data_IF_833655749827
#
_entry.id   IF_833655749827
#
_cell.length_a   1.000
_cell.length_b   1.000
_cell.length_c   1.000
_cell.angle_alpha   90.00
_cell.angle_beta   90.00
_cell.angle_gamma   90.00
#
_symmetry.space_group_name_H-M   'P 1'
#
loop_
_entity.id
_entity.type
_entity.pdbx_description
1 polymer ?
#
# COMPACT_ATOMS: atom_id res chain seq x y z
N UNK A 1 -71.96 -63.24 -25.73
CA UNK A 1 -72.92 -62.54 -24.56
C UNK A 1 -72.43 -61.40 -24.30
N UNK A 2 -72.40 -60.07 -24.12
CA UNK A 2 -74.00 -59.75 -25.00
C UNK A 2 -73.91 -57.89 -25.30
N UNK A 3 -74.28 -57.88 -26.27
CA UNK A 3 -74.64 -56.30 -26.76
C UNK A 3 -74.09 -54.74 -26.30
N UNK A 4 -73.71 -54.49 -27.51
CA UNK A 4 -73.28 -52.97 -27.95
C UNK A 4 -74.77 -52.17 -27.53
N UNK A 5 -74.37 -50.81 -27.23
CA UNK A 5 -74.71 -49.76 -27.48
C UNK A 5 -73.67 -48.41 -27.22
N UNK A 6 -74.35 -47.38 -28.21
CA UNK A 6 -73.32 -46.37 -28.94
C UNK A 6 -74.26 -45.21 -28.37
N UNK A 7 -73.15 -43.87 -28.82
CA UNK A 7 -72.81 -42.83 -28.42
C UNK A 7 -74.00 -41.92 -26.98
N UNK A 8 -72.65 -41.16 -26.95
CA UNK A 8 -73.37 -39.79 -26.53
C UNK A 8 -72.63 -39.13 -26.10
N UNK A 9 -72.11 -37.64 -26.24
CA UNK A 9 -71.24 -37.00 -25.22
C UNK A 9 -69.70 -36.68 -25.57
N UNK A 10 -69.44 -36.22 -26.53
CA UNK A 10 -68.52 -35.68 -27.39
C UNK A 10 -69.05 -34.30 -26.70
N UNK A 11 -68.02 -33.96 -24.84
CA UNK A 11 -68.17 -32.39 -25.15
C UNK A 11 -67.63 -31.90 -23.62
N UNK A 12 -67.55 -32.83 -23.04
CA UNK A 12 -67.11 -32.63 -21.40
C UNK A 12 -65.69 -33.00 -21.35
N UNK A 13 -64.91 -33.38 -22.10
CA UNK A 13 -63.38 -33.98 -21.44
C UNK A 13 -62.57 -32.87 -22.19
N UNK A 14 -63.03 -32.29 -23.11
CA UNK A 14 -62.36 -31.04 -23.67
C UNK A 14 -61.81 -29.61 -22.68
N UNK A 15 -62.83 -29.45 -21.83
CA UNK A 15 -62.39 -28.86 -20.60
C UNK A 15 -61.77 -29.31 -19.12
N UNK A 16 -61.94 -30.44 -19.08
CA UNK A 16 -60.56 -31.20 -17.98
C UNK A 16 -59.47 -30.94 -18.32
N UNK A 17 -58.80 -31.71 -19.82
CA UNK A 17 -57.41 -31.53 -19.85
C UNK A 17 -57.35 -30.10 -19.90
N UNK A 18 -58.01 -29.31 -20.18
CA UNK A 18 -57.09 -27.71 -20.43
C UNK A 18 -56.66 -26.93 -19.11
N UNK A 19 -57.26 -27.96 -18.05
CA UNK A 19 -57.25 -26.98 -16.51
C UNK A 19 -56.11 -27.52 -15.88
N UNK A 20 -55.91 -29.06 -16.07
CA UNK A 20 -54.45 -29.43 -16.02
C UNK A 20 -53.38 -29.59 -16.36
N UNK A 21 -53.46 -28.58 -17.29
CA UNK A 21 -52.15 -28.63 -18.23
C UNK A 21 -51.33 -27.02 -17.95
N UNK A 22 -52.74 -26.13 -17.14
CA UNK A 22 -52.53 -24.94 -17.13
C UNK A 22 -51.49 -24.54 -15.95
N UNK A 23 -52.79 -25.52 -14.75
CA UNK A 23 -51.79 -25.56 -13.41
C UNK A 23 -50.50 -26.20 -13.30
N UNK A 24 -50.07 -27.44 -13.78
CA UNK A 24 -49.21 -28.09 -14.30
C UNK A 24 -47.75 -27.34 -15.19
N UNK A 25 -48.36 -26.21 -15.85
CA UNK A 25 -46.97 -24.85 -16.05
C UNK A 25 -46.83 -24.14 -15.46
N UNK A 26 -47.93 -23.77 -14.87
CA UNK A 26 -47.74 -22.95 -13.30
C UNK A 26 -46.99 -23.63 -11.93
N UNK A 27 -46.94 -24.24 -11.86
CA UNK A 27 -46.47 -25.22 -10.50
C UNK A 27 -44.90 -25.20 -11.43
N UNK A 28 -44.86 -25.84 -12.78
CA UNK A 28 -43.02 -25.82 -12.97
C UNK A 28 -42.17 -24.28 -13.55
N UNK A 29 -43.38 -23.56 -13.74
CA UNK A 29 -42.67 -21.67 -13.74
C UNK A 29 -42.27 -21.18 -12.31
N UNK A 30 -43.49 -21.88 -11.22
CA UNK A 30 -43.06 -21.76 -9.75
C UNK A 30 -41.72 -22.16 -9.24
N UNK A 31 -41.17 -23.10 -9.62
CA UNK A 31 -40.43 -23.63 -9.57
C UNK A 31 -38.66 -23.03 -9.64
N UNK A 32 -38.80 -22.60 -10.91
CA UNK A 32 -37.61 -21.88 -11.57
C UNK A 32 -37.48 -19.92 -11.05
N UNK A 33 -38.44 -19.66 -10.68
CA UNK A 33 -37.77 -18.72 -9.37
C UNK A 33 -37.73 -18.90 -7.67
N UNK A 34 -36.54 -19.84 -8.02
CA UNK A 34 -35.88 -19.65 -6.63
C UNK A 34 -35.43 -17.98 -6.64
N UNK A 35 -35.52 -17.25 -5.74
CA UNK A 35 -35.46 -16.15 -5.73
C UNK A 35 -34.03 -16.98 -4.58
N UNK A 36 -32.73 -16.54 -5.29
CA UNK A 36 -31.72 -16.51 -4.49
C UNK A 36 -32.10 -15.24 -3.25
N UNK A 37 -32.36 -15.39 -2.65
CA UNK A 37 -32.65 -14.58 -1.09
C UNK A 37 -31.03 -14.05 -1.22
N UNK A 38 -30.72 -12.34 -1.44
CA UNK A 38 -29.77 -12.17 -1.13
C UNK A 38 -29.22 -12.78 0.02
N UNK A 39 -28.03 -13.26 -0.03
CA UNK A 39 -27.28 -13.62 1.74
C UNK A 39 -27.65 -12.64 2.55
N UNK A 40 -28.53 -12.39 3.30
CA UNK A 40 -28.80 -11.12 4.38
C UNK A 40 -28.18 -12.22 5.66
N UNK A 41 -27.28 -11.30 6.24
CA UNK A 41 -26.49 -11.53 6.99
C UNK A 41 -25.28 -12.45 7.32
N UNK A 42 -24.64 -12.75 6.51
CA UNK A 42 -23.52 -13.95 6.79
C UNK A 42 -22.31 -12.76 6.42
N UNK A 43 -22.07 -11.78 7.56
CA UNK A 43 -20.49 -11.76 7.45
C UNK A 43 -19.52 -12.67 7.70
N UNK A 44 -18.29 -13.00 6.57
CA UNK A 44 -17.26 -13.56 6.49
C UNK A 44 -16.56 -13.26 6.74
N UNK A 45 -15.61 -13.89 7.77
CA UNK A 45 -13.73 -13.10 7.76
C UNK A 45 -13.24 -14.54 7.79
N UNK A 46 -11.94 -14.46 6.90
CA UNK A 46 -10.99 -15.42 6.88
C UNK A 46 -9.78 -15.13 8.21
N UNK A 47 -9.49 -15.95 8.47
CA UNK A 47 -8.09 -15.97 9.67
C UNK A 47 -7.02 -15.75 8.98
N UNK A 48 -6.52 -14.45 7.74
CA UNK A 48 -5.38 -14.24 7.60
C UNK A 48 -4.53 -13.82 8.49
N UNK A 49 -3.40 -14.44 8.58
CA UNK A 49 -2.30 -13.55 9.66
C UNK A 49 -2.38 -12.50 9.87
N UNK A 50 -1.89 -11.62 10.46
CA UNK A 50 -1.61 -10.26 10.89
C UNK A 50 -0.18 -10.16 10.70
N UNK A 51 0.29 -9.42 9.99
CA UNK A 51 1.58 -8.41 10.10
C UNK A 51 1.51 -7.14 9.96
N UNK A 52 2.40 -6.68 10.89
CA UNK A 52 2.64 -5.00 10.98
C UNK A 52 3.73 -4.16 10.06
N UNK A 53 3.73 -3.55 9.02
CA UNK A 53 4.59 -3.16 8.23
C UNK A 53 6.05 -1.96 9.14
N UNK A 54 5.84 -1.89 10.06
CA UNK A 54 6.45 -1.05 11.03
C UNK A 54 7.13 -1.90 11.97
N UNK A 55 6.21 -2.57 12.81
CA UNK A 55 6.35 -3.18 14.50
C UNK A 55 6.67 -4.57 14.12
N UNK A 56 6.69 -5.45 12.94
CA UNK A 56 6.80 -6.55 12.54
C UNK A 56 7.90 -6.17 11.33
N UNK A 57 9.04 -5.78 11.51
CA UNK A 57 10.12 -5.70 10.78
C UNK A 57 11.37 -5.47 11.56
N UNK A 58 12.32 -5.86 11.39
CA UNK A 58 14.25 -5.13 12.36
C UNK A 58 13.69 -3.94 12.54
N UNK A 59 14.43 -3.64 13.91
CA UNK A 59 14.18 -1.82 13.93
C UNK A 59 15.17 -1.23 13.59
N UNK A 60 16.52 -1.81 12.22
CA UNK A 60 17.29 -1.03 11.65
C UNK A 60 16.24 -0.37 10.74
N UNK A 61 15.10 -1.37 9.81
CA UNK A 61 14.43 -1.26 9.23
C UNK A 61 13.64 -0.25 8.68
N UNK A 62 13.19 0.79 8.51
CA UNK A 62 12.14 1.52 8.25
C UNK A 62 10.92 1.14 7.38
N UNK A 63 10.06 0.87 7.93
CA UNK A 63 9.00 0.03 7.18
C UNK A 63 7.97 0.85 6.70
N UNK A 64 8.31 2.42 7.19
CA UNK A 64 6.64 3.16 6.37
C UNK A 64 6.56 2.86 4.87
N UNK A 65 7.53 2.61 3.68
CA UNK A 65 6.86 2.04 2.68
C UNK A 65 6.54 0.81 2.23
N UNK A 66 6.35 0.00 3.55
CA UNK A 66 6.21 -1.65 3.01
C UNK A 66 4.60 -2.10 3.38
N UNK A 67 3.75 -1.54 3.15
CA UNK A 67 2.27 -1.77 3.52
C UNK A 67 1.59 -3.10 1.89
N UNK A 68 2.77 -3.06 1.03
CA UNK A 68 2.39 -3.77 -0.37
C UNK A 68 3.12 -5.07 -0.14
N UNK A 69 4.50 -5.62 -0.10
CA UNK A 69 5.61 -6.07 0.91
C UNK A 69 4.79 -6.94 2.09
N UNK A 70 3.81 -5.88 2.84
CA UNK A 70 3.78 -6.62 4.12
C UNK A 70 2.09 -7.59 3.07
N UNK A 71 1.35 -6.95 2.70
CA UNK A 71 0.12 -7.25 2.27
C UNK A 71 0.62 -8.51 1.49
N UNK A 72 1.42 -8.57 0.37
CA UNK A 72 1.88 -9.96 -0.15
C UNK A 72 1.85 -11.00 1.12
N UNK A 73 3.57 -10.48 2.10
CA UNK A 73 3.48 -11.83 3.18
C UNK A 73 2.39 -12.57 3.76
N UNK A 74 1.30 -11.35 3.86
CA UNK A 74 -0.22 -12.09 4.95
C UNK A 74 -1.11 -13.02 4.16
N UNK A 75 -0.84 -12.71 2.95
CA UNK A 75 -1.76 -13.55 1.93
C UNK A 75 -0.80 -14.77 1.45
N UNK A 76 0.63 -14.71 1.43
CA UNK A 76 0.97 -15.99 1.52
C UNK A 76 1.28 -16.75 2.50
N UNK A 77 1.46 -16.35 3.43
CA UNK A 77 1.24 -16.97 5.21
C UNK A 77 -0.12 -17.29 5.06
N UNK A 78 -1.50 -17.01 4.84
CA UNK A 78 -2.56 -17.76 4.53
C UNK A 78 -2.77 -18.48 4.18
N UNK A 79 -2.09 -18.85 2.82
CA UNK A 79 -2.04 -20.20 2.36
C UNK A 79 -0.74 -20.96 2.72
N UNK A 80 -0.27 -21.21 3.83
CA UNK A 80 0.45 -22.05 4.61
C UNK A 80 2.13 -21.76 3.83
N UNK A 81 2.47 -21.40 3.09
CA UNK A 81 3.63 -21.10 1.69
C UNK A 81 4.67 -20.73 2.55
N UNK A 82 4.46 -19.90 3.35
CA UNK A 82 5.53 -19.20 4.33
C UNK A 82 6.11 -19.97 5.87
N UNK A 83 6.71 -21.30 5.58
CA UNK A 83 7.51 -21.51 7.25
C UNK A 83 7.54 -20.19 8.35
N UNK A 84 6.93 -20.90 9.15
CA UNK A 84 7.27 -20.05 10.56
C UNK A 84 8.90 -19.65 10.75
N UNK A 85 8.97 -18.02 10.79
CA UNK A 85 10.17 -17.19 10.77
C UNK A 85 10.20 -16.99 11.96
N UNK A 86 10.29 -17.27 13.65
CA UNK A 86 9.92 -16.60 14.95
C UNK A 86 10.93 -15.50 15.27
N UNK A 87 10.77 -14.41 15.22
CA UNK A 87 11.96 -13.45 16.44
C UNK A 87 10.66 -12.35 16.87
N UNK A 88 11.37 -12.41 18.00
CA UNK A 88 10.71 -11.32 18.76
C UNK A 88 10.71 -9.76 18.32
N UNK A 89 10.10 -9.27 18.60
CA UNK A 89 9.86 -7.70 18.40
C UNK A 89 9.44 -6.83 19.86
N UNK A 90 10.15 -5.76 19.76
CA UNK A 90 10.08 -4.97 21.23
C UNK A 90 9.36 -3.92 20.87
N UNK A 91 9.31 -3.58 20.23
CA UNK A 91 8.09 -2.62 19.40
C UNK A 91 6.82 -2.48 18.94
N UNK A 92 5.54 -2.11 19.11
CA UNK A 92 5.18 -1.26 20.19
C UNK A 92 5.19 -1.90 21.73
N UNK A 93 4.96 -3.08 21.53
CA UNK A 93 4.99 -3.66 23.11
C UNK A 93 6.25 -5.13 22.58
N UNK A 94 6.65 -5.70 23.76
CA UNK A 94 7.21 -7.24 23.27
C UNK A 94 6.36 -8.46 22.81
N UNK A 95 6.64 -8.79 21.21
CA UNK A 95 5.70 -9.82 20.70
C UNK A 95 6.64 -10.32 19.81
N UNK A 96 5.98 -11.60 19.59
CA UNK A 96 6.99 -12.73 18.78
C UNK A 96 5.97 -12.13 16.96
N UNK A 97 6.78 -11.92 16.45
CA UNK A 97 6.26 -11.78 14.64
C UNK A 97 7.01 -13.48 14.36
N UNK A 98 6.06 -13.97 13.19
CA UNK A 98 5.83 -14.97 12.53
C UNK A 98 6.83 -15.34 11.26
N UNK A 99 6.37 -13.84 10.19
CA UNK A 99 6.51 -13.57 9.23
C UNK A 99 7.38 -12.38 8.68
N UNK A 100 7.59 -11.77 9.68
CA UNK A 100 8.59 -10.02 9.24
C UNK A 100 9.94 -10.40 8.58
N UNK A 101 10.66 -11.47 8.36
CA UNK A 101 12.00 -11.90 7.78
C UNK A 101 11.76 -12.11 6.68
N UNK A 102 10.50 -12.54 5.41
CA UNK A 102 10.07 -12.81 4.62
C UNK A 102 9.39 -10.73 4.10
N UNK A 103 9.64 -9.85 4.66
CA UNK A 103 9.46 -8.48 4.27
C UNK A 103 10.55 -8.19 3.85
N UNK A 104 11.38 -8.38 4.69
CA UNK A 104 12.83 -7.72 4.40
C UNK A 104 14.19 -8.65 4.15
N UNK A 105 14.33 -9.67 4.37
CA UNK A 105 15.27 -10.60 4.70
C UNK A 105 15.45 -11.34 3.23
N UNK A 106 16.42 -11.99 3.03
CA UNK A 106 16.56 -12.67 2.01
C UNK A 106 15.59 -14.22 1.78
N UNK A 107 15.21 -14.99 1.12
CA UNK A 107 14.87 -16.54 1.13
C UNK A 107 14.72 -16.73 0.17
N UNK A 108 14.60 -18.15 -0.28
CA UNK A 108 14.09 -18.01 -1.89
C UNK A 108 13.02 -19.26 -1.99
N UNK A 109 12.86 -19.67 -2.89
CA UNK A 109 11.52 -20.59 -3.66
C UNK A 109 11.85 -21.22 -4.78
N UNK A 110 12.44 -22.46 -4.64
CA UNK A 110 13.01 -23.21 -5.59
C UNK A 110 14.64 -23.06 -5.67
N UNK A 111 14.80 -22.27 -7.05
CA UNK A 111 15.73 -22.10 -7.74
C UNK A 111 15.47 -20.30 -7.63
N UNK A 112 14.44 -19.45 -7.18
CA UNK A 112 14.33 -18.28 -7.09
C UNK A 112 14.59 -17.79 -5.95
N UNK A 113 15.70 -16.80 -5.84
CA UNK A 113 16.21 -15.82 -4.57
C UNK A 113 15.38 -14.30 -4.84
N UNK A 114 15.07 -14.47 -3.92
CA UNK A 114 14.50 -12.60 -3.14
C UNK A 114 15.91 -12.38 -2.77
N UNK A 115 16.32 -11.97 -3.56
CA UNK A 115 18.03 -11.12 -3.19
C UNK A 115 18.38 -9.67 -3.42
N UNK A 116 17.04 -8.97 -4.93
CA UNK A 116 16.84 -7.59 -4.99
C UNK A 116 17.12 -6.90 -3.70
N UNK A 117 17.77 -5.72 -3.98
CA UNK A 117 18.07 -4.90 -2.51
C UNK A 117 17.43 -3.63 -3.20
N UNK A 118 16.43 -2.83 -1.98
CA UNK A 118 15.92 -1.23 -2.25
C UNK A 118 16.31 -0.45 -0.94
N UNK A 119 16.20 0.98 -1.53
CA UNK A 119 16.95 1.59 0.24
C UNK A 119 14.93 1.63 0.74
N UNK A 120 15.62 1.40 2.35
CA UNK A 120 14.32 1.40 3.18
C UNK A 120 13.78 3.00 3.11
N UNK A 121 12.60 3.71 3.90
CA UNK A 121 11.93 4.16 3.71
C UNK A 121 13.05 5.63 4.60
N UNK A 122 13.40 5.59 5.20
CA UNK A 122 14.38 6.44 5.63
C UNK A 122 15.92 6.48 4.55
N UNK A 123 15.95 5.71 3.78
CA UNK A 123 16.81 5.41 3.09
C UNK A 123 18.27 5.30 3.95
N UNK A 124 18.77 4.72 4.73
CA UNK A 124 19.56 4.85 5.11
C UNK A 124 20.16 3.24 5.38
N UNK A 125 19.65 2.19 5.15
CA UNK A 125 19.73 0.65 5.28
C UNK A 125 18.66 -0.12 3.50
N UNK A 126 19.18 -0.67 3.52
CA UNK A 126 18.65 -2.13 2.36
C UNK A 126 17.47 -3.08 3.10
N UNK A 127 16.33 -3.04 1.89
CA UNK A 127 15.31 -4.02 2.76
C UNK A 127 15.52 -5.33 1.37
N UNK A 128 15.67 -6.41 1.73
CA UNK A 128 15.48 -7.19 0.57
C UNK A 128 14.48 -8.37 0.46
N UNK A 129 14.09 -9.34 0.40
CA UNK A 129 12.78 -10.27 0.54
C UNK A 129 11.77 -9.76 -0.56
N UNK A 130 10.26 -9.55 -0.43
CA UNK A 130 9.20 -9.43 -1.06
C UNK A 130 9.59 -7.75 -1.18
N UNK A 131 10.07 -7.30 0.26
CA UNK A 131 10.34 -5.58 -0.01
C UNK A 131 10.85 -5.08 -1.02
N UNK A 132 12.47 -5.54 -1.29
CA UNK A 132 13.36 -5.43 -1.94
C UNK A 132 12.74 -5.93 -3.61
N UNK A 133 12.41 -6.75 -3.69
CA UNK A 133 11.25 -7.14 -5.53
C UNK A 133 10.56 -6.44 -5.46
N UNK A 134 9.35 -5.94 -4.56
CA UNK A 134 8.08 -5.36 -5.61
C UNK A 134 8.44 -4.12 -4.90
N UNK A 135 8.85 -3.81 -3.85
CA UNK A 135 9.02 -1.89 -3.97
C UNK A 135 10.04 -1.54 -4.90
N UNK A 136 9.71 0.34 -5.28
CA UNK A 136 10.28 0.90 -6.28
C UNK A 136 10.35 2.37 -5.66
N UNK A 137 11.85 2.63 -5.71
CA UNK A 137 11.96 4.18 -5.27
C UNK A 137 10.94 5.08 -5.76
N UNK A 138 10.47 6.00 -5.04
CA UNK A 138 9.51 7.01 -5.61
C UNK A 138 8.37 6.51 -6.69
N UNK A 139 8.15 5.50 -6.36
CA UNK A 139 6.74 4.76 -7.07
C UNK A 139 5.55 4.22 -5.77
N UNK A 140 6.77 3.54 -5.30
CA UNK A 140 6.12 2.79 -4.06
C UNK A 140 6.03 1.03 -4.62
N UNK A 141 4.93 0.26 -3.79
CA UNK A 141 4.83 -1.05 -4.35
C UNK A 141 4.54 -0.99 -6.20
N UNK A 142 5.14 -2.08 -6.66
CA UNK A 142 4.72 -2.09 -8.32
C UNK A 142 3.91 -3.26 -8.15
N UNK A 143 2.09 -2.98 -8.86
CA UNK A 143 0.95 -4.71 -8.78
C UNK A 143 1.42 -5.46 -9.71
N UNK A 144 2.13 -5.24 -10.50
CA UNK A 144 2.78 -6.01 -11.62
C UNK A 144 3.92 -6.87 -10.77
N UNK A 145 4.91 -6.54 -10.64
CA UNK A 145 6.16 -7.46 -9.41
C UNK A 145 5.47 -8.06 -8.59
N UNK A 146 3.99 -7.84 -7.63
CA UNK A 146 3.20 -8.04 -6.39
C UNK A 146 2.66 -9.50 -7.50
N UNK A 147 2.14 -9.39 -7.61
CA UNK A 147 1.50 -10.63 -8.85
C UNK A 147 2.63 -11.27 -9.51
N UNK A 148 3.70 -10.83 -9.76
CA UNK A 148 4.83 -12.28 -9.99
C UNK A 148 5.21 -12.69 -9.10
N UNK A 149 6.11 -12.24 -7.45
CA UNK A 149 5.94 -13.07 -6.59
C UNK A 149 4.79 -14.16 -6.45
N UNK A 150 3.56 -14.02 -6.35
CA UNK A 150 2.63 -15.04 -6.03
C UNK A 150 2.60 -15.67 -7.36
N UNK A 151 2.78 -15.70 -8.39
CA UNK A 151 3.32 -16.55 -9.35
C UNK A 151 4.40 -17.20 -9.19
N UNK A 152 6.00 -16.63 -8.48
CA UNK A 152 7.20 -17.42 -8.26
C UNK A 152 6.52 -18.73 -7.66
N UNK A 153 6.05 -18.18 -6.59
CA UNK A 153 4.77 -19.55 -5.89
C UNK A 153 3.66 -20.45 -6.15
N UNK A 154 3.41 -20.04 -7.32
CA UNK A 154 2.48 -21.31 -8.27
C UNK A 154 1.20 -20.81 -8.08
N UNK A 155 1.15 -19.58 -7.17
CA UNK A 155 -0.63 -19.24 -7.92
C UNK A 155 -0.69 -18.47 -9.22
N UNK A 156 -2.13 -18.69 -9.50
CA UNK A 156 -2.66 -17.63 -10.63
C UNK A 156 -3.24 -16.39 -9.69
N UNK A 157 -2.24 -15.19 -10.45
CA UNK A 157 -2.49 -14.28 -10.11
C UNK A 157 -2.58 -13.37 -10.84
N UNK A 158 -3.29 -12.00 -10.58
CA UNK A 158 -3.64 -10.81 -11.59
C UNK A 158 -3.62 -9.31 -11.42
N UNK A 159 -3.89 -8.28 -11.39
CA UNK A 159 -3.81 -7.08 -11.71
C UNK A 159 -5.78 -6.87 -11.73
N UNK A 160 -6.42 -6.46 -11.07
CA UNK A 160 -7.85 -5.77 -11.89
C UNK A 160 -8.30 -4.44 -11.53
N UNK A 161 -8.02 -3.62 -12.49
CA UNK A 161 -8.01 -1.88 -11.89
C UNK A 161 -9.63 -1.81 -12.49
N UNK A 162 -10.71 -2.13 -12.18
CA UNK A 162 -11.83 -2.44 -12.66
C UNK A 162 -12.78 -2.56 -11.19
N UNK A 163 -11.75 -2.49 -10.26
CA UNK A 163 -12.57 -3.60 -8.95
C UNK A 163 -14.32 -2.91 -8.34
N UNK A 164 -15.02 -4.41 -8.21
CA UNK A 164 -16.56 -3.65 -7.77
C UNK A 164 -16.37 -4.93 -6.39
N UNK A 165 -17.37 -4.29 -5.16
CA UNK A 165 -17.91 -4.96 -4.37
C UNK A 165 -18.60 -6.60 -4.46
N UNK A 166 -18.75 -6.68 -5.39
CA UNK A 166 -19.33 -8.18 -5.83
C UNK A 166 -18.24 -8.92 -6.18
N UNK A 167 -17.44 -8.50 -6.71
CA UNK A 167 -16.08 -9.65 -6.99
C UNK A 167 -15.30 -9.44 -5.67
N UNK A 168 -15.18 -8.26 -4.55
CA UNK A 168 -14.98 -8.83 -3.01
C UNK A 168 -15.56 -9.31 -2.60
N UNK A 169 -16.55 -9.60 -2.47
CA UNK A 169 -17.76 -10.45 -1.90
C UNK A 169 -17.49 -12.24 -2.55
N UNK A 170 -17.68 -11.82 -3.68
CA UNK A 170 -17.27 -13.42 -4.66
C UNK A 170 -15.83 -14.21 -4.23
N UNK A 171 -14.99 -13.37 -3.71
CA UNK A 171 -13.31 -13.83 -3.51
C UNK A 171 -13.72 -14.46 -1.79
N UNK A 172 -14.10 -13.74 -1.47
CA UNK A 172 -14.02 -13.75 0.32
C UNK A 172 -14.76 -14.87 0.33
N UNK A 173 -16.53 -14.87 -0.08
CA UNK A 173 -16.74 -16.37 -0.13
C UNK A 173 -16.03 -17.42 -0.05
N UNK A 174 -15.46 -17.70 -1.66
CA UNK A 174 -14.56 -18.82 -2.12
C UNK A 174 -13.65 -18.72 -1.33
N UNK A 175 -13.00 -18.20 0.10
CA UNK A 175 -11.82 -18.82 0.76
C UNK A 175 -11.01 -17.75 0.55
N UNK A 176 -10.57 -16.47 -0.21
CA UNK A 176 -9.61 -16.20 -1.06
C UNK A 176 -9.52 -14.33 -0.78
N UNK A 177 -8.57 -14.05 0.54
CA UNK A 177 -8.09 -13.37 0.83
C UNK A 177 -8.52 -12.06 -0.61
N UNK A 178 -8.61 -10.87 -0.24
CA UNK A 178 -8.19 -9.81 -1.48
C UNK A 178 -6.51 -8.60 -1.08
N UNK A 179 -5.87 -7.94 -2.10
CA UNK A 179 -5.24 -7.31 -1.75
C UNK A 179 -5.44 -5.99 -2.50
N UNK A 180 -5.89 -5.04 -1.58
CA UNK A 180 -6.50 -3.72 -1.61
C UNK A 180 -5.70 -2.49 -2.12
N UNK A 181 -5.22 -2.35 -3.38
CA UNK A 181 -4.85 -0.58 -3.81
C UNK A 181 -5.77 0.13 -3.67
N UNK A 182 -5.51 1.46 -2.86
CA UNK A 182 -6.76 2.09 -2.09
C UNK A 182 -6.13 3.43 -2.00
N UNK A 183 -7.34 4.70 -1.71
CA UNK A 183 -6.83 5.87 -1.19
C UNK A 183 -7.15 5.90 0.05
N UNK A 184 -6.81 5.31 0.82
CA UNK A 184 -7.21 6.03 2.47
C UNK A 184 -5.35 6.59 2.91
N UNK A 185 -4.98 7.10 1.71
CA UNK A 185 -3.68 8.74 2.12
C UNK A 185 -3.72 9.10 0.96
N UNK A 186 -3.35 9.95 0.68
CA UNK A 186 -2.97 11.33 -0.45
C UNK A 186 -2.14 10.55 -1.26
N UNK A 187 -1.07 9.53 -0.66
CA UNK A 187 -0.22 8.66 -1.54
C UNK A 187 -0.62 7.22 -2.27
N UNK A 188 -1.84 6.86 -1.46
CA UNK A 188 -2.81 5.51 -1.87
C UNK A 188 -2.01 4.62 -0.59
N UNK A 189 -2.81 3.75 -0.03
CA UNK A 189 -2.20 2.75 0.49
C UNK A 189 -2.72 1.32 0.41
N UNK A 190 -2.18 0.44 0.73
CA UNK A 190 -2.52 -1.46 0.26
C UNK A 190 -2.72 -1.64 1.47
N UNK A 191 -3.96 -2.32 1.60
CA UNK A 191 -4.36 -3.56 2.59
C UNK A 191 -4.74 -4.28 2.07
N UNK A 192 -5.20 -5.55 2.67
CA UNK A 192 -5.59 -6.62 2.65
C UNK A 192 -7.16 -7.05 3.34
N UNK A 193 -8.08 -7.03 2.25
CA UNK A 193 -9.34 -7.54 2.66
C UNK A 193 -9.59 -9.02 3.19
N UNK A 194 -9.65 -8.96 4.32
CA UNK A 194 -10.06 -10.46 4.99
C UNK A 194 -11.01 -10.68 5.07
N UNK A 195 -12.21 -10.05 5.15
CA UNK A 195 -14.07 -10.02 5.43
C UNK A 195 -14.70 -8.75 4.95
N UNK A 196 -16.23 -9.13 5.08
CA UNK A 196 -17.02 -7.77 4.59
C UNK A 196 -18.15 -7.78 5.86
N UNK A 197 -18.62 -6.93 5.84
CA UNK A 197 -20.04 -6.89 6.50
C UNK A 197 -21.23 -6.71 5.42
N UNK A 198 -22.27 -6.98 5.87
CA UNK A 198 -23.52 -6.75 5.14
C UNK A 198 -24.06 -5.61 4.49
N UNK A 199 -23.87 -4.23 5.45
CA UNK A 199 -23.85 -3.11 5.20
C UNK A 199 -23.07 -2.43 3.92
N UNK A 200 -22.17 -3.08 3.56
CA UNK A 200 -21.62 -2.70 2.63
C UNK A 200 -19.78 -1.90 3.36
N UNK A 201 -19.59 -2.91 4.56
CA UNK A 201 -17.87 -2.60 5.45
C UNK A 201 -16.91 -3.59 4.58
N UNK A 202 -16.02 -3.21 4.24
CA UNK A 202 -14.74 -3.98 4.26
C UNK A 202 -13.88 -4.46 5.28
N UNK A 203 -13.86 -5.71 5.83
CA UNK A 203 -13.00 -6.30 7.09
C UNK A 203 -11.67 -6.33 6.44
N UNK A 204 -9.91 -5.56 6.42
CA UNK A 204 -9.06 -5.78 6.50
C UNK A 204 -8.10 -5.65 7.50
N UNK A 205 -7.22 -6.51 6.92
CA UNK A 205 -5.76 -6.48 7.93
C UNK A 205 -5.22 -5.51 7.21
N UNK A 206 -4.86 -3.48 7.71
CA UNK A 206 -4.09 -2.95 7.42
C UNK A 206 -2.81 -3.18 8.20
N UNK A 207 -1.76 -3.22 7.29
CA UNK A 207 -0.38 -3.11 7.40
C UNK A 207 0.17 -1.63 8.22
N UNK A 208 -0.21 -1.11 8.28
CA UNK A 208 -0.20 0.79 8.98
C UNK A 208 -0.95 0.61 10.13
N UNK A 209 -1.76 -0.01 10.44
CA UNK A 209 -2.67 -0.43 11.53
C UNK A 209 -3.89 0.23 11.22
N UNK A 210 -4.61 0.59 12.69
CA UNK A 210 -6.14 1.08 12.34
C UNK A 210 -6.15 3.02 12.39
N UNK A 211 -6.86 2.85 10.64
CA UNK A 211 -6.78 4.14 10.18
C UNK A 211 -7.84 5.19 11.33
N UNK A 212 -8.35 4.93 11.83
CA UNK A 212 -9.41 5.62 13.29
C UNK A 212 -8.23 6.09 14.11
N UNK A 213 -7.11 5.36 14.13
CA UNK A 213 -6.19 5.89 15.33
C UNK A 213 -4.95 6.69 15.17
N UNK A 214 -4.96 7.08 13.99
CA UNK A 214 -3.90 7.66 13.10
C UNK A 214 -3.25 6.25 12.59
N UNK A 215 -2.09 6.60 11.90
CA UNK A 215 -0.98 5.81 10.92
C UNK A 215 0.12 6.35 12.01
N UNK A 216 1.09 5.42 12.49
CA UNK A 216 1.32 4.55 12.56
C UNK A 216 1.09 3.77 13.84
N UNK A 217 -0.05 2.56 13.89
CA UNK A 217 0.15 1.40 14.52
C UNK A 217 -0.46 0.50 14.72
N UNK A 218 -0.20 -0.51 16.11
CA UNK A 218 -0.20 -2.11 15.69
C UNK A 218 -1.78 -2.83 15.36
N UNK A 219 -2.91 -2.02 15.82
CA UNK A 219 -4.27 -2.34 15.57
C UNK A 219 -4.74 -2.45 14.28
N UNK A 220 -4.06 -2.95 13.33
CA UNK A 220 -4.83 -2.97 11.93
C UNK A 220 -4.72 -4.45 11.63
N UNK A 221 -5.21 -5.22 12.62
CA UNK A 221 -5.95 -6.82 12.38
C UNK A 221 -7.53 -6.43 12.46
N UNK A 222 -8.38 -6.91 11.08
CA UNK A 222 -9.64 -7.02 11.21
C UNK A 222 -10.38 -6.01 11.29
N UNK A 223 -9.95 -4.33 11.39
CA UNK A 223 -10.58 -3.16 11.26
C UNK A 223 -11.53 -3.09 10.13
N UNK A 224 -12.80 -2.77 10.45
CA UNK A 224 -13.52 -2.36 9.23
C UNK A 224 -13.54 -0.66 9.06
N UNK A 225 -13.61 -0.88 7.29
CA UNK A 225 -13.89 0.22 6.55
C UNK A 225 -14.73 0.43 5.56
N UNK A 226 -15.70 1.75 5.45
CA UNK A 226 -16.64 1.33 4.28
C UNK A 226 -16.03 1.61 3.25
N UNK A 227 -16.67 0.75 2.18
CA UNK A 227 -16.16 0.63 0.80
C UNK A 227 -17.21 2.29 0.10
N UNK A 228 -16.02 2.64 -0.89
CA UNK A 228 -16.23 3.54 -1.72
C UNK A 228 -17.69 3.84 -1.70
N UNK A 229 -18.33 5.25 -1.93
CA UNK A 229 -19.65 5.41 -2.06
C UNK A 229 -20.38 5.03 -0.59
N UNK A 230 -20.24 4.85 0.22
CA UNK A 230 -21.03 3.96 1.72
C UNK A 230 -20.50 5.24 2.76
N UNK A 231 -21.45 5.85 3.71
CA UNK A 231 -21.20 6.20 4.08
C UNK A 231 -21.63 5.49 5.81
N UNK A 232 -21.45 4.50 6.39
CA UNK A 232 -21.54 4.03 7.70
C UNK A 232 -20.87 4.40 9.47
N UNK A 233 -20.15 5.99 8.88
CA UNK A 233 -19.61 6.68 9.60
C UNK A 233 -17.94 6.21 10.49
N UNK A 234 -17.68 5.14 9.44
CA UNK A 234 -16.43 4.59 9.81
C UNK A 234 -15.73 4.95 8.39
N UNK A 235 -14.03 4.57 8.85
CA UNK A 235 -13.03 5.36 7.49
C UNK A 235 -13.42 4.88 6.35
N UNK A 236 -13.50 5.49 5.62
CA UNK A 236 -14.07 5.44 4.07
C UNK A 236 -12.42 4.97 3.40
N UNK A 237 -12.11 3.59 2.67
CA UNK A 237 -11.29 3.60 1.67
C UNK A 237 -11.19 4.53 0.78
N UNK A 238 -12.25 5.68 0.00
CA UNK A 238 -12.27 6.59 -0.96
C UNK A 238 -12.38 5.69 -2.05
N UNK A 239 -11.42 5.44 -2.21
CA UNK A 239 -11.69 4.58 -3.56
C UNK A 239 -10.34 3.58 -3.55
N UNK A 240 -10.45 2.26 -4.62
CA UNK A 240 -10.55 1.43 -4.32
C UNK A 240 -9.70 1.25 -6.26
N UNK A 241 -8.55 1.48 -6.51
CA UNK A 241 -7.96 1.54 -7.58
C UNK A 241 -7.62 0.20 -8.28
N UNK A 242 -7.13 -0.75 -7.44
CA UNK A 242 -7.16 -2.12 -7.70
C UNK A 242 -7.23 -3.30 -7.03
N UNK A 243 -7.82 -4.41 -7.59
CA UNK A 243 -7.29 -5.59 -6.36
C UNK A 243 -6.31 -6.34 -6.71
N UNK A 244 -5.57 -7.16 -6.44
CA UNK A 244 -4.62 -8.13 -6.36
C UNK A 244 -5.43 -9.61 -6.02
N UNK A 245 -5.47 -10.28 -7.54
CA UNK A 245 -6.32 -11.50 -7.27
C UNK A 245 -5.62 -12.25 -6.88
N UNK A 246 -5.62 -13.26 -6.13
CA UNK A 246 -4.44 -14.60 -5.76
C UNK A 246 -5.89 -15.32 -5.37
N UNK A 247 -5.36 -16.87 -6.29
CA UNK A 247 -5.82 -17.63 -6.75
C UNK A 247 -4.67 -18.94 -6.11
N UNK A 248 -5.25 -20.09 -5.09
CA UNK A 248 -3.91 -21.15 -5.15
C UNK A 248 -4.08 -22.15 -6.19
N UNK A 249 -3.08 -23.02 -6.53
CA UNK A 249 -3.46 -23.91 -7.51
C UNK A 249 -2.54 -25.25 -6.95
N UNK A 250 -2.51 -26.60 -7.67
CA UNK A 250 -1.80 -27.41 -7.24
C UNK A 250 -0.38 -27.39 -7.01
N UNK A 251 -0.39 -26.15 -7.71
CA UNK A 251 1.52 -26.09 -8.21
C UNK A 251 2.22 -25.04 -6.75
N UNK A 252 1.33 -24.73 -6.02
CA UNK A 252 2.05 -24.39 -5.04
C UNK A 252 3.63 -24.71 -4.21
N UNK A 253 4.61 -23.72 -3.88
CA UNK A 253 5.72 -24.23 -3.26
C UNK A 253 5.87 -23.40 -1.97
N UNK A 254 6.77 -23.94 -1.31
CA UNK A 254 7.02 -23.17 -0.08
C UNK A 254 8.69 -22.17 -0.13
N UNK A 255 8.26 -21.35 1.24
CA UNK A 255 9.34 -20.09 0.65
C UNK A 255 10.55 -21.58 1.82
N UNK A 256 12.28 -21.08 1.45
CA UNK A 256 13.26 -21.69 2.30
C UNK A 256 13.81 -20.88 2.64
N UNK A 257 13.72 -20.61 4.15
CA UNK A 257 14.24 -19.25 4.96
C UNK A 257 15.68 -19.13 5.04
N UNK A 258 16.45 -18.53 4.86
CA UNK A 258 17.77 -17.85 5.10
C UNK A 258 18.23 -17.69 6.48
N UNK A 259 19.31 -17.52 6.97
CA UNK A 259 19.55 -16.65 8.35
C UNK A 259 19.08 -15.33 8.28
N UNK A 260 18.56 -14.82 9.29
CA UNK A 260 18.33 -13.57 9.76
C UNK A 260 18.88 -12.04 9.16
N UNK A 261 18.68 -11.16 8.27
CA UNK A 261 19.66 -10.54 7.38
C UNK A 261 20.25 -9.62 8.97
N UNK A 262 21.58 -8.90 8.43
CA UNK A 262 21.63 -7.71 9.23
C UNK A 262 21.53 -6.31 8.48
N UNK A 263 21.72 -5.08 8.92
CA UNK A 263 21.78 -4.21 8.53
C UNK A 263 22.91 -4.28 7.38
N UNK A 264 22.46 -3.33 6.04
CA UNK A 264 23.26 -2.91 5.16
C UNK A 264 23.09 -1.56 4.55
N UNK A 265 23.90 -0.99 5.08
CA UNK A 265 24.07 0.47 4.79
C UNK A 265 24.06 1.24 3.02
N UNK A 266 23.08 2.04 3.02
CA UNK A 266 23.18 2.91 1.75
C UNK A 266 24.28 2.99 1.11
N UNK A 267 24.81 3.85 2.34
CA UNK A 267 25.88 4.95 2.30
C UNK A 267 27.09 4.34 3.23
N UNK A 268 28.13 3.64 2.41
CA UNK A 268 29.06 3.70 3.49
C UNK A 268 29.37 4.83 4.45
N UNK A 269 30.13 4.26 5.49
CA UNK A 269 30.56 4.93 6.86
C UNK A 269 31.30 5.72 6.01
N UNK A 270 32.48 5.48 5.65
CA UNK A 270 33.38 6.23 4.95
C UNK A 270 33.24 7.33 4.06
N UNK A 271 31.83 7.16 2.88
CA UNK A 271 31.39 8.13 2.11
C UNK A 271 31.00 9.00 3.15
N UNK A 272 30.07 8.93 4.31
CA UNK A 272 28.97 9.61 5.08
C UNK A 272 30.65 10.59 5.72
N UNK A 273 31.64 10.24 6.30
CA UNK A 273 32.30 10.85 6.81
C UNK A 273 32.72 11.72 5.70
N UNK A 274 33.10 11.34 4.38
CA UNK A 274 33.75 12.38 3.52
C UNK A 274 32.66 13.58 2.97
N UNK A 275 31.47 13.05 2.93
CA UNK A 275 30.53 13.85 2.70
C UNK A 275 30.32 14.81 3.74
N UNK A 276 30.06 14.88 5.32
CA UNK A 276 30.38 15.13 6.26
C UNK A 276 31.38 16.47 6.09
N UNK A 277 32.63 15.71 5.85
CA UNK A 277 33.81 16.90 6.01
C UNK A 277 33.85 17.76 4.83
N UNK A 278 32.97 17.38 3.44
CA UNK A 278 32.89 18.24 2.23
C UNK A 278 31.95 19.29 2.63
N UNK A 279 30.60 18.95 3.02
CA UNK A 279 29.80 19.90 3.69
C UNK A 279 30.22 21.19 4.71
N UNK A 280 31.35 20.28 5.68
CA UNK A 280 31.93 21.51 6.93
C UNK A 280 33.12 22.06 5.87
N UNK A 281 33.84 21.63 5.45
CA UNK A 281 34.15 22.67 4.22
C UNK A 281 33.91 23.65 3.67
N UNK A 282 32.56 23.31 2.63
CA UNK A 282 31.81 24.18 2.22
C UNK A 282 31.35 25.23 3.18
N UNK A 283 30.77 25.31 4.00
CA UNK A 283 30.34 25.95 5.09
C UNK A 283 31.58 27.47 5.47
N UNK A 284 32.64 26.57 6.07
CA UNK A 284 34.09 27.34 6.37
C UNK A 284 34.23 28.40 5.03
N UNK A 285 34.29 27.52 3.76
CA UNK A 285 34.73 28.44 2.39
C UNK A 285 33.70 29.54 2.27
N UNK A 286 32.00 29.35 2.37
CA UNK A 286 31.28 30.43 3.03
C UNK A 286 31.44 31.34 3.83
N UNK A 287 31.95 30.98 4.81
CA UNK A 287 31.70 32.09 5.76
C UNK A 287 33.01 33.04 5.90
N UNK A 288 34.29 32.23 5.01
CA UNK A 288 35.56 33.02 4.68
C UNK A 288 35.01 34.25 3.22
N UNK A 289 34.32 33.48 2.28
CA UNK A 289 34.19 34.35 1.09
C UNK A 289 33.16 35.57 1.73
N UNK A 290 32.28 35.34 2.87
CA UNK A 290 31.22 36.25 3.09
C UNK A 290 32.37 37.39 3.98
N UNK A 291 33.25 36.90 4.85
CA UNK A 291 34.08 37.53 5.76
C UNK A 291 34.83 39.03 4.96
N UNK A 292 35.30 38.17 4.13
CA UNK A 292 36.06 38.88 2.75
C UNK A 292 35.27 39.76 1.92
N UNK A 293 34.08 39.70 1.71
CA UNK A 293 33.47 40.34 0.51
C UNK A 293 33.03 41.51 1.80
N UNK A 294 32.49 41.30 2.85
CA UNK A 294 32.20 42.61 4.08
C UNK A 294 33.27 43.14 4.56
N UNK A 295 34.76 42.99 4.10
CA UNK A 295 35.90 43.78 4.35
C UNK A 295 36.28 44.59 3.19
N UNK A 296 35.93 43.85 1.93
CA UNK A 296 36.27 44.94 0.50
C UNK A 296 34.89 45.92 0.09
N UNK A 297 33.34 45.24 1.20
CA UNK A 297 32.67 46.54 0.84
C UNK A 297 32.60 47.56 1.89
N UNK A 298 33.13 47.24 2.70
CA UNK A 298 33.36 48.08 4.06
C UNK A 298 35.16 48.96 3.33
N UNK A 299 35.85 48.49 2.74
CA UNK A 299 36.52 49.61 2.49
C UNK A 299 36.07 50.23 0.98
N UNK A 300 35.45 49.72 0.30
CA UNK A 300 34.94 50.51 -0.74
C UNK A 300 33.97 51.56 -0.71
N UNK A 301 32.95 51.43 1.01
CA UNK A 301 32.33 52.58 1.03
C UNK A 301 33.51 53.40 2.24
N UNK A 302 34.19 53.39 2.85
CA UNK A 302 35.25 54.13 3.23
C UNK A 302 36.43 54.67 2.18
N UNK A 303 36.56 54.54 1.01
CA UNK A 303 37.31 55.04 -0.28
C UNK A 303 35.71 56.30 -0.93
N UNK A 304 34.51 55.80 -0.92
CA UNK A 304 34.01 56.60 -1.42
C UNK A 304 33.15 57.99 -0.38
N UNK A 305 33.52 57.64 0.94
CA UNK A 305 33.21 58.36 1.85
C UNK A 305 35.03 59.72 1.69
N UNK A 306 36.06 59.06 1.60
CA UNK A 306 37.32 59.70 1.09
C UNK A 306 36.89 60.24 0.25
N UNK A 307 36.66 60.10 -0.90
CA UNK A 307 36.45 60.41 -1.91
C UNK A 307 35.43 61.83 -1.92
N UNK A 308 34.09 61.90 -1.67
CA UNK A 308 33.08 62.88 -1.04
C UNK A 308 33.82 64.02 -0.36
N UNK A 309 34.61 63.81 0.59
CA UNK A 309 35.35 64.52 1.66
C UNK A 309 35.91 64.96 1.20
N UNK A 310 36.67 64.26 0.05
CA UNK A 310 37.92 65.46 -0.87
C UNK A 310 38.05 66.23 -1.81
N UNK A 311 36.21 65.71 -2.45
CA UNK A 311 35.27 66.87 -3.36
C UNK A 311 35.12 68.35 -2.40
N UNK A 312 34.02 67.69 -1.42
CA UNK A 312 34.05 69.50 -0.38
C UNK A 312 35.22 70.03 -0.24
N UNK A 313 36.22 69.52 -0.41
CA UNK A 313 37.28 70.36 -0.17
C UNK A 313 37.39 70.99 -1.28
N UNK A 314 37.42 70.67 -2.45
CA UNK A 314 37.96 71.26 -3.88
C UNK A 314 37.07 72.39 -4.14
N UNK A 315 35.73 72.27 -3.76
CA UNK A 315 35.02 73.41 -3.69
C UNK A 315 34.91 74.38 -3.37
N UNK A 316 35.54 73.95 -1.94
CA UNK A 316 35.44 75.12 -0.70
C UNK A 316 36.56 75.71 -1.77
N UNK A 317 37.56 75.71 -2.44
CA UNK A 317 38.25 76.67 -2.69
C UNK A 317 38.17 77.78 -4.00
N UNK A 318 37.18 77.82 -4.39
CA UNK A 318 36.62 78.54 -5.56
C UNK A 318 35.65 79.59 -5.41
N UNK A 319 35.32 80.28 -4.10
CA UNK A 319 34.84 81.06 -3.55
C UNK A 319 35.32 82.74 -3.32
N UNK A 320 36.40 82.52 -2.88
CA UNK A 320 37.23 84.07 -2.83
C UNK A 320 38.85 84.33 -3.60
N UNK A 321 37.92 85.35 -4.48
CA UNK A 321 39.72 85.98 -4.80
C UNK A 321 39.59 86.63 -6.31
N UNK A 322 37.93 87.26 -6.51
CA UNK A 322 38.00 88.35 -7.36
C UNK A 322 37.43 89.40 -6.82
N UNK A 323 38.76 90.16 -6.52
CA UNK A 323 38.27 91.69 -6.22
C UNK A 323 39.99 92.50 -6.69
N UNK A 324 39.81 93.19 -7.61
CA UNK A 324 40.65 94.18 -7.72
C UNK A 324 41.77 94.20 -8.71
N UNK A 325 41.68 95.07 -10.20
CA UNK A 325 42.33 95.96 -10.52
C UNK A 325 42.05 97.15 -11.33
N UNK A 326 41.81 98.18 -11.26
CA UNK A 326 41.09 99.53 -11.89
C UNK A 326 39.46 99.30 -11.55
#
# INVERSE_FOLDING_TARGET
MLFCIKYLLGNEVRHCVKRELIITLFLVLSIAFSSVSPNEGKSVVLEVPYVNQRYDVPEWFDGRYSCGPTSVVMVLAYYGVLPLWPINCTKPFLHTSLYRQYIVCKFKVRDFIFDEKKPDASREHFGYGVYGYVYTPEVGAVWSKMVKVFEIFGFKAYVDTTPTWEELVAEINAGRPVILSTQLTSSGHIVVAVGYTSDRGVIVNDPAGDKRMSYFNYNGAKVVYDWPSVNNGRVNLVKVKAFIIVRPTEKLKKAEPFNPCKPEEVISLEAKIIYSLLFFALIVALIATAIIYKKVFLKKKLINVLLVLAGVFSCARFSDGARGLY
#
